data_IF_695286436630
#
_entry.id   IF_695286436630
#
_cell.length_a   1.000
_cell.length_b   1.000
_cell.length_c   1.000
_cell.angle_alpha   90.00
_cell.angle_beta   90.00
_cell.angle_gamma   90.00
#
_symmetry.space_group_name_H-M   'P 1'
#
loop_
_entity.id
_entity.type
_entity.pdbx_description
1 polymer ?
#
# COMPACT_ATOMS: atom_id res chain seq x y z
N UNK A 1 18.85 14.69 -8.60
CA UNK A 1 17.62 15.52 -7.46
C UNK A 1 16.76 15.52 -8.61
N UNK A 2 16.86 16.37 -9.45
CA UNK A 2 15.46 17.08 -10.66
C UNK A 2 15.66 15.85 -11.79
N UNK A 3 16.50 15.29 -11.75
CA UNK A 3 16.43 13.93 -13.25
C UNK A 3 15.13 12.71 -12.26
N UNK A 4 15.41 12.30 -10.78
CA UNK A 4 15.04 11.73 -10.18
C UNK A 4 13.14 12.27 -9.37
N UNK A 5 13.10 14.09 -9.85
CA UNK A 5 11.68 14.24 -10.10
C UNK A 5 10.85 13.89 -11.25
N UNK A 6 11.90 14.61 -12.25
CA UNK A 6 11.23 14.49 -13.89
C UNK A 6 11.12 12.75 -14.06
N UNK A 7 11.43 12.01 -13.52
CA UNK A 7 11.18 10.66 -13.36
C UNK A 7 9.86 10.42 -12.78
N UNK A 8 9.92 10.89 -11.29
CA UNK A 8 8.56 10.38 -10.69
C UNK A 8 7.18 11.05 -10.97
N UNK A 9 7.26 12.45 -12.04
CA UNK A 9 6.36 13.13 -12.46
C UNK A 9 5.71 12.13 -13.34
N UNK A 10 6.43 11.32 -14.43
CA UNK A 10 6.10 10.22 -15.67
C UNK A 10 5.30 9.21 -14.78
N UNK A 11 5.71 8.52 -13.98
CA UNK A 11 4.94 7.41 -13.59
C UNK A 11 3.89 8.01 -12.30
N UNK A 12 3.24 9.07 -11.91
CA UNK A 12 3.02 9.39 -11.04
C UNK A 12 1.29 9.19 -11.42
N UNK A 13 0.62 9.46 -12.39
CA UNK A 13 -0.70 9.47 -12.88
C UNK A 13 -0.73 7.46 -12.98
N UNK A 14 -0.26 6.68 -13.33
CA UNK A 14 -0.03 4.80 -13.02
C UNK A 14 0.12 4.70 -11.44
N UNK A 15 0.60 5.19 -10.69
CA UNK A 15 1.55 5.05 -9.56
C UNK A 15 0.04 5.33 -8.64
N UNK A 16 -1.07 6.37 -8.80
CA UNK A 16 -2.39 7.00 -8.18
C UNK A 16 -3.04 5.95 -8.72
N UNK A 17 -3.33 5.51 -9.87
CA UNK A 17 -3.84 4.75 -10.13
C UNK A 17 -4.22 3.14 -9.21
N UNK A 18 -2.86 2.78 -9.01
CA UNK A 18 -2.64 1.58 -8.72
C UNK A 18 -2.93 1.73 -6.90
N UNK A 19 -2.57 2.95 -6.04
CA UNK A 19 -3.08 3.39 -4.78
C UNK A 19 -4.26 3.38 -4.57
N UNK A 20 -4.79 4.18 -5.65
CA UNK A 20 -6.66 4.30 -5.43
C UNK A 20 -7.22 2.62 -5.50
N UNK A 21 -6.81 2.18 -6.60
CA UNK A 21 -7.34 0.65 -6.64
C UNK A 21 -6.67 -0.24 -5.22
N UNK A 22 -5.48 -0.01 -4.63
CA UNK A 22 -5.47 -0.92 -3.62
C UNK A 22 -6.28 -0.43 -2.26
N UNK A 23 -6.71 0.73 -2.34
CA UNK A 23 -7.29 1.37 -1.11
C UNK A 23 -8.47 0.66 -1.31
N UNK A 24 -9.02 0.95 -1.93
CA UNK A 24 -10.68 0.46 -2.29
C UNK A 24 -10.56 -0.78 -2.67
N UNK A 25 -10.04 -1.73 -3.09
CA UNK A 25 -10.23 -3.01 -3.65
C UNK A 25 -9.50 -3.93 -2.50
N UNK A 26 -8.15 -3.48 -2.22
CA UNK A 26 -7.21 -4.81 -1.57
C UNK A 26 -7.48 -5.09 0.05
N UNK A 27 -8.37 -4.36 0.88
CA UNK A 27 -8.15 -4.11 2.23
C UNK A 27 -8.55 -5.75 2.55
N UNK A 28 -9.90 -6.40 2.15
CA UNK A 28 -10.97 -7.55 2.32
C UNK A 28 -9.71 -8.92 2.23
N UNK A 29 -8.79 -8.68 1.10
CA UNK A 29 -8.60 -9.86 0.41
C UNK A 29 -7.14 -10.40 1.04
N UNK A 30 -7.10 -11.92 0.88
CA UNK A 30 -5.91 -12.78 1.73
C UNK A 30 -4.96 -12.47 0.45
N UNK A 31 -3.38 -12.72 1.15
CA UNK A 31 -2.25 -12.43 0.16
C UNK A 31 -2.16 -12.82 -1.18
N UNK A 32 -2.73 -14.35 -1.14
CA UNK A 32 -2.03 -14.40 -2.38
C UNK A 32 -3.13 -13.55 -3.38
N UNK A 33 -4.40 -13.82 -3.01
CA UNK A 33 -5.27 -12.98 -4.03
C UNK A 33 -5.19 -11.35 -4.20
N UNK A 34 -4.66 -10.53 -3.62
CA UNK A 34 -3.65 -9.49 -3.39
C UNK A 34 -2.82 -9.43 -4.39
N UNK A 35 -1.47 -10.52 -4.66
CA UNK A 35 -0.60 -10.51 -5.44
C UNK A 35 -1.24 -10.71 -6.56
N UNK A 36 -1.94 -12.13 -7.01
CA UNK A 36 -2.61 -12.07 -8.03
C UNK A 36 -3.32 -10.72 -9.13
N UNK A 37 -3.70 -9.89 -8.47
CA UNK A 37 -4.77 -8.82 -8.75
C UNK A 37 -3.78 -7.64 -9.02
N UNK A 38 -2.62 -7.94 -8.77
CA UNK A 38 -1.63 -6.82 -8.66
C UNK A 38 -0.88 -7.15 -9.53
N UNK A 39 -0.38 -8.32 -10.29
CA UNK A 39 0.28 -8.88 -11.35
C UNK A 39 -0.56 -8.69 -12.79
N UNK A 40 -2.43 -8.92 -12.52
CA UNK A 40 -2.68 -8.56 -13.09
C UNK A 40 -2.95 -7.56 -13.93
N UNK A 41 -2.96 -6.16 -13.31
CA UNK A 41 -3.15 -4.71 -12.91
C UNK A 41 -1.94 -4.33 -13.73
N UNK A 42 -0.76 -4.63 -13.26
CA UNK A 42 0.78 -4.19 -13.67
C UNK A 42 0.73 -4.82 -15.02
N UNK A 43 0.11 -6.21 -15.87
CA UNK A 43 -0.37 -6.46 -17.23
C UNK A 43 -0.92 -5.54 -17.86
N UNK A 44 -2.40 -5.53 -17.19
CA UNK A 44 -2.84 -4.40 -17.75
C UNK A 44 -3.07 -3.27 -18.25
N UNK A 45 -2.06 -2.42 -17.01
CA UNK A 45 -1.17 -0.87 -17.62
C UNK A 45 -0.24 -0.87 -18.05
N UNK A 46 0.57 -1.84 -18.80
CA UNK A 46 1.68 -2.15 -19.40
C UNK A 46 0.79 -2.16 -21.02
N UNK A 47 -0.08 -3.17 -21.11
CA UNK A 47 -0.77 -3.40 -21.95
C UNK A 47 -1.57 -1.96 -22.66
N UNK A 48 -2.14 -0.89 -22.37
CA UNK A 48 -2.40 0.46 -22.03
C UNK A 48 -1.78 1.59 -22.15
N UNK A 49 -0.39 1.27 -22.37
CA UNK A 49 0.75 1.96 -22.76
C UNK A 49 0.96 2.95 -21.10
N UNK A 50 0.39 2.96 -19.85
CA UNK A 50 0.64 3.73 -18.89
C UNK A 50 1.59 3.71 -18.46
N UNK A 51 2.88 4.49 -17.85
CA UNK A 51 3.59 4.22 -17.57
C UNK A 51 3.35 4.51 -15.68
N UNK A 52 4.14 3.90 -15.14
CA UNK A 52 3.96 3.65 -13.28
C UNK A 52 5.46 2.70 -12.84
N UNK A 53 5.42 2.87 -11.90
CA UNK A 53 6.56 2.62 -11.16
C UNK A 53 6.56 0.85 -11.19
N UNK A 54 7.74 0.02 -11.12
CA UNK A 54 8.16 -1.06 -11.56
C UNK A 54 9.07 -1.54 -11.13
N UNK A 55 8.82 -2.97 -9.75
CA UNK A 55 7.70 -2.81 -8.78
C UNK A 55 6.66 -2.39 -8.56
N UNK A 56 5.31 -2.02 -8.26
CA UNK A 56 4.53 -1.14 -7.78
C UNK A 56 4.87 -1.12 -6.46
N UNK A 57 5.14 -0.58 -5.54
CA UNK A 57 4.87 -0.65 -3.97
C UNK A 57 4.02 0.55 -3.33
N UNK A 58 2.89 -0.01 -2.33
CA UNK A 58 1.79 0.68 -2.05
C UNK A 58 2.43 1.79 -0.79
N UNK A 59 3.21 1.32 -0.10
CA UNK A 59 3.63 2.04 0.85
C UNK A 59 4.70 2.90 0.70
N UNK A 60 5.61 2.93 -0.95
CA UNK A 60 6.08 3.98 -1.39
C UNK A 60 5.29 5.34 -1.48
N UNK A 61 3.91 4.94 -2.08
CA UNK A 61 3.01 6.08 -2.99
C UNK A 61 2.22 6.56 -1.90
N UNK A 62 1.92 5.65 -0.83
CA UNK A 62 0.71 6.37 0.23
C UNK A 62 1.49 6.46 1.56
N UNK A 63 2.77 6.22 2.02
CA UNK A 63 3.63 6.45 2.92
C UNK A 63 4.76 6.68 3.07
N UNK A 64 5.72 7.45 4.12
CA UNK A 64 7.00 7.50 4.47
C UNK A 64 7.59 6.59 4.94
N UNK A 65 9.08 6.43 4.92
CA UNK A 65 10.14 5.23 6.01
C UNK A 65 9.36 5.81 7.01
N UNK A 66 9.61 6.92 7.77
CA UNK A 66 9.73 7.46 9.23
C UNK A 66 8.21 6.55 9.67
N UNK A 67 7.28 7.38 8.72
CA UNK A 67 6.16 6.38 9.11
C UNK A 67 5.65 5.20 9.68
N UNK A 68 6.24 4.37 8.32
CA UNK A 68 6.11 2.68 8.58
C UNK A 68 7.12 2.19 9.70
N UNK A 69 8.27 3.20 10.10
CA UNK A 69 9.00 2.51 11.14
C UNK A 69 8.04 3.07 12.17
N UNK A 70 7.69 3.82 12.48
CA UNK A 70 6.95 4.35 13.82
C UNK A 70 5.88 3.20 13.96
N UNK A 71 4.93 2.65 12.89
CA UNK A 71 4.45 1.69 12.88
C UNK A 71 4.83 0.38 13.54
N UNK A 72 5.90 0.05 12.61
CA UNK A 72 7.26 -0.91 13.66
C UNK A 72 7.39 -0.89 14.91
N UNK A 73 7.45 0.18 15.73
CA UNK A 73 8.11 0.31 16.86
C UNK A 73 6.74 -0.06 17.95
N UNK A 74 5.83 0.56 17.24
CA UNK A 74 4.09 0.12 17.91
C UNK A 74 3.60 -1.37 17.58
N UNK A 75 4.36 -1.86 17.32
CA UNK A 75 4.36 -3.00 16.78
C UNK A 75 3.47 -4.16 16.05
N UNK A 76 3.67 -3.35 14.94
CA UNK A 76 3.39 -3.49 13.48
C UNK A 76 4.09 -4.39 13.27
N UNK A 77 3.99 -5.89 12.59
CA UNK A 77 4.66 -6.78 11.74
C UNK A 77 5.18 -6.11 10.46
N UNK A 78 7.01 -6.26 9.99
CA UNK A 78 7.45 -5.44 9.34
C UNK A 78 7.57 -6.43 7.80
N UNK A 79 6.39 -6.85 7.74
CA UNK A 79 6.58 -7.55 6.94
C UNK A 79 5.46 -7.08 5.71
N UNK A 80 5.43 -6.98 3.98
CA UNK A 80 5.10 -6.11 3.48
C UNK A 80 3.28 -6.30 3.77
N UNK A 81 2.97 -7.26 3.50
CA UNK A 81 1.27 -7.79 3.67
C UNK A 81 0.91 -6.88 5.37
N UNK A 82 1.67 -6.72 6.17
CA UNK A 82 0.99 -5.77 7.41
C UNK A 82 1.34 -4.45 7.12
N UNK A 83 2.47 -4.28 6.51
CA UNK A 83 2.52 -2.45 6.28
C UNK A 83 1.49 -2.11 4.78
N UNK A 84 0.77 -2.94 3.83
CA UNK A 84 0.20 -2.37 2.90
C UNK A 84 -1.23 -2.42 3.83
N UNK A 85 -1.52 -3.09 4.69
CA UNK A 85 -2.68 -3.21 5.34
C UNK A 85 -2.65 -2.01 6.25
N UNK A 86 -1.47 -1.71 6.95
CA UNK A 86 -1.64 -0.18 7.62
C UNK A 86 -2.21 0.62 6.62
N UNK A 87 -1.37 0.66 5.77
CA UNK A 87 -1.65 2.15 4.76
C UNK A 87 -2.69 2.09 4.27
N UNK A 88 -3.67 1.09 4.08
CA UNK A 88 -4.92 0.92 3.76
C UNK A 88 -5.57 1.47 4.58
N UNK A 89 -5.65 0.98 5.62
CA UNK A 89 -6.41 1.38 7.18
C UNK A 89 -6.15 2.67 7.20
N UNK A 90 -4.89 3.53 7.62
CA UNK A 90 -5.08 4.58 7.04
C UNK A 90 -5.55 5.64 6.46
N UNK A 91 -5.61 5.01 5.80
CA UNK A 91 -5.60 6.35 4.29
C UNK A 91 -7.36 5.52 3.57
N UNK A 92 -7.97 4.82 4.47
CA UNK A 92 -9.15 4.75 3.95
C UNK A 92 -10.20 5.75 4.27
N UNK A 93 -11.09 5.86 3.24
CA UNK A 93 -12.58 6.64 3.34
C UNK A 93 -13.12 6.33 4.72
N UNK A 94 -13.30 5.42 4.62
CA UNK A 94 -14.28 5.29 5.39
C UNK A 94 -13.35 4.46 7.09
N UNK A 95 -14.05 4.79 8.46
CA UNK A 95 -13.21 3.72 9.78
C UNK A 95 -12.78 2.19 9.05
N UNK A 96 -12.17 2.14 9.16
CA UNK A 96 -11.42 0.25 9.06
C UNK A 96 -11.98 -0.51 9.94
N UNK A 97 -12.41 -1.80 9.11
CA UNK A 97 -12.38 -3.01 9.96
C UNK A 97 -11.21 -3.65 9.51
N UNK A 98 -11.26 -3.62 11.02
CA UNK A 98 -9.27 -4.79 11.15
C UNK A 98 -9.82 -6.27 11.78
N UNK A 99 -10.25 -7.44 10.37
CA UNK A 99 -10.19 -8.82 10.66
C UNK A 99 -8.95 -9.14 11.49
N UNK A 100 -8.62 -9.36 13.17
CA UNK A 100 -7.31 -10.08 13.31
C UNK A 100 -7.27 -10.77 14.08
N UNK A 101 -7.69 -12.30 13.77
CA UNK A 101 -7.16 -13.16 14.94
C UNK A 101 -6.61 -13.67 16.12
N UNK A 102 -4.87 -12.96 15.78
CA UNK A 102 -3.66 -13.18 16.67
C UNK A 102 -3.72 -11.31 17.21
N UNK A 103 -4.42 -10.60 16.93
CA UNK A 103 -4.91 -9.09 17.93
C UNK A 103 -3.42 -8.80 17.66
N UNK A 104 -2.49 -8.15 17.07
CA UNK A 104 -1.57 -7.64 16.07
C UNK A 104 -2.22 -6.14 15.77
N UNK A 105 -3.26 -6.36 15.12
CA UNK A 105 -3.64 -4.85 14.76
C UNK A 105 -3.73 -4.06 16.10
N UNK A 106 -4.74 -4.83 16.53
CA UNK A 106 -5.66 -4.35 17.97
C UNK A 106 -4.43 -3.73 18.89
N UNK A 107 -3.12 -4.52 18.86
CA UNK A 107 -2.05 -4.14 19.69
C UNK A 107 -1.53 -3.00 19.17
N UNK A 108 -1.33 -2.69 17.88
CA UNK A 108 -0.56 -1.84 17.28
C UNK A 108 -1.69 -0.34 16.98
N UNK A 109 -2.89 -0.80 16.88
CA UNK A 109 -4.20 0.55 16.87
C UNK A 109 -3.18 1.28 18.58
N UNK A 110 -3.93 0.65 19.69
CA UNK A 110 -3.58 0.59 21.18
C UNK A 110 -2.13 1.45 20.95
N UNK A 111 -1.26 0.82 20.68
CA UNK A 111 0.43 2.13 20.81
C UNK A 111 0.81 2.83 20.28
N UNK A 112 -0.38 3.22 19.21
CA UNK A 112 -0.30 4.83 18.03
C UNK A 112 -1.10 5.48 18.53
N UNK A 113 -2.21 5.41 19.47
CA UNK A 113 -2.78 6.27 19.69
C UNK A 113 -2.61 6.61 21.18
#
# INVERSE_FOLDING_TARGET
QIETLTAATTTVVGDCLFAAAAVVLLGPLPLDVRQSLQSRWEAGVKAKEIVASAPFRLDQVLSDDLTVLQWQIHGLPSDRFSTDSAVIATNALRTPFLVDPQRQALRWVKAKE
#
